data_IF_214579695543
#
_entry.id   IF_214579695543
#
_cell.length_a   1.000
_cell.length_b   1.000
_cell.length_c   1.000
_cell.angle_alpha   90.00
_cell.angle_beta   90.00
_cell.angle_gamma   90.00
#
_symmetry.space_group_name_H-M   'P 1'
#
loop_
_entity.id
_entity.type
_entity.pdbx_description
1 polymer ?
#
# COMPACT_ATOMS: atom_id res chain seq x y z
N UNK A 1 -0.72 -0.94 -26.51
CA UNK A 1 -1.79 0.53 -26.27
C UNK A 1 -2.55 0.11 -25.21
N UNK A 2 -2.95 -1.28 -24.73
CA UNK A 2 -3.79 -1.39 -23.09
C UNK A 2 -2.54 -1.14 -22.44
N UNK A 3 -1.12 -1.51 -22.06
CA UNK A 3 -0.18 -1.02 -21.14
C UNK A 3 -0.16 0.66 -20.85
N UNK A 4 -0.31 1.15 -21.77
CA UNK A 4 -0.28 2.86 -21.53
C UNK A 4 -1.34 2.98 -21.04
N UNK A 5 -2.65 2.47 -21.22
CA UNK A 5 -3.86 3.08 -20.34
C UNK A 5 -3.84 2.45 -18.84
N UNK A 6 -3.26 1.50 -18.60
CA UNK A 6 -3.41 0.44 -17.51
C UNK A 6 -2.23 1.87 -16.51
N UNK A 7 -0.93 2.12 -16.92
CA UNK A 7 -0.21 3.34 -16.48
C UNK A 7 -1.01 3.93 -16.30
N UNK A 8 -2.08 4.94 -17.37
CA UNK A 8 -2.12 6.43 -17.03
C UNK A 8 -3.50 6.37 -16.35
N UNK A 9 -4.31 5.16 -15.76
CA UNK A 9 -5.18 4.90 -14.74
C UNK A 9 -4.50 4.62 -13.26
N UNK A 10 -3.51 3.99 -13.42
CA UNK A 10 -2.81 3.67 -12.13
C UNK A 10 -2.07 5.04 -11.56
N UNK A 11 -2.11 5.99 -12.23
CA UNK A 11 -0.97 7.11 -12.02
C UNK A 11 -2.35 8.45 -11.38
N UNK A 12 -3.77 8.41 -11.73
CA UNK A 12 -5.14 8.87 -11.68
C UNK A 12 -5.26 8.21 -10.10
N UNK A 13 -5.28 7.05 -10.23
CA UNK A 13 -5.86 6.69 -8.77
C UNK A 13 -4.95 6.30 -7.62
N UNK A 14 -3.64 6.07 -8.17
CA UNK A 14 -2.62 5.98 -7.26
C UNK A 14 -1.35 7.08 -7.09
N UNK A 15 -2.07 8.72 -6.60
CA UNK A 15 -1.09 9.42 -7.10
C UNK A 15 0.54 9.38 -6.21
N UNK A 16 0.06 9.27 -5.08
CA UNK A 16 1.33 9.24 -3.79
C UNK A 16 2.28 7.95 -3.81
N UNK A 17 1.64 7.12 -4.93
CA UNK A 17 3.16 5.57 -5.50
C UNK A 17 4.55 6.40 -5.76
N UNK A 18 5.53 6.41 -4.61
CA UNK A 18 6.76 7.14 -4.41
C UNK A 18 7.97 5.96 -5.45
N UNK A 19 7.28 4.86 -5.97
CA UNK A 19 8.41 3.54 -6.43
C UNK A 19 8.82 4.57 -7.63
N UNK A 20 10.39 4.45 -7.74
CA UNK A 20 11.12 5.08 -8.64
C UNK A 20 11.45 6.62 -8.77
N UNK A 21 10.58 7.83 -8.12
CA UNK A 21 10.93 9.07 -8.05
C UNK A 21 11.97 9.06 -6.85
N UNK A 22 12.32 7.98 -5.90
CA UNK A 22 13.54 8.26 -4.54
C UNK A 22 14.91 8.33 -5.40
N UNK A 23 14.97 7.67 -6.13
CA UNK A 23 16.71 7.87 -6.68
C UNK A 23 16.87 9.08 -7.28
N UNK A 24 16.47 10.08 -7.02
CA UNK A 24 16.81 11.72 -7.83
C UNK A 24 16.61 12.77 -6.77
N UNK A 25 15.47 12.36 -5.11
CA UNK A 25 15.71 13.59 -4.52
C UNK A 25 15.72 13.03 -3.02
N UNK A 26 16.94 13.39 -2.69
CA UNK A 26 16.66 13.47 -0.60
C UNK A 26 15.66 13.85 -0.56
N UNK A 27 14.61 13.86 -0.05
CA UNK A 27 13.64 14.91 0.09
C UNK A 27 14.26 15.02 2.27
N UNK A 28 14.72 16.46 2.09
CA UNK A 28 15.36 16.63 3.39
C UNK A 28 14.13 17.08 4.45
N UNK A 29 13.14 16.94 4.09
CA UNK A 29 11.80 17.23 5.26
C UNK A 29 11.93 15.68 6.69
N UNK A 30 11.66 16.72 7.27
CA UNK A 30 12.15 16.28 8.83
C UNK A 30 10.79 15.18 9.24
N UNK A 31 11.07 13.92 8.98
CA UNK A 31 9.93 13.09 9.61
C UNK A 31 9.15 13.10 10.62
N UNK A 32 7.84 13.37 10.49
CA UNK A 32 7.21 13.39 11.78
C UNK A 32 6.81 11.92 12.19
N UNK A 33 7.05 11.23 13.14
CA UNK A 33 7.57 9.86 13.64
C UNK A 33 5.29 9.72 14.60
N UNK A 34 5.19 8.98 14.10
CA UNK A 34 4.21 8.55 15.01
C UNK A 34 3.94 8.75 16.60
N UNK A 35 3.01 9.76 17.08
CA UNK A 35 3.17 9.87 18.86
C UNK A 35 3.48 9.41 19.50
N UNK A 36 3.99 8.97 20.94
CA UNK A 36 4.16 7.97 21.68
C UNK A 36 2.73 8.33 22.17
N UNK A 37 1.59 9.25 22.33
CA UNK A 37 0.24 8.96 22.91
C UNK A 37 -0.70 7.71 22.11
N UNK A 38 -0.26 7.17 20.98
CA UNK A 38 -1.36 6.80 20.12
C UNK A 38 -1.23 5.62 20.90
N UNK A 39 -2.55 5.10 20.59
CA UNK A 39 -2.43 2.95 21.05
C UNK A 39 -2.15 2.22 19.57
N UNK A 40 -2.16 0.90 19.89
CA UNK A 40 -1.93 0.87 18.79
C UNK A 40 -3.39 -0.18 18.16
N UNK A 41 -4.63 0.22 18.83
CA UNK A 41 -6.02 -0.02 18.23
C UNK A 41 -5.63 1.48 17.17
N UNK A 42 -5.57 2.75 17.91
CA UNK A 42 -5.44 3.89 17.00
C UNK A 42 -5.12 3.57 15.68
N UNK A 43 -3.89 2.98 15.99
CA UNK A 43 -3.03 2.51 14.32
C UNK A 43 -3.84 1.61 13.90
N UNK A 44 -4.57 0.86 13.91
CA UNK A 44 -5.67 -0.01 13.07
C UNK A 44 -6.93 0.47 13.15
N UNK A 45 -7.01 1.52 13.30
CA UNK A 45 -8.41 2.24 12.79
C UNK A 45 -7.79 2.66 11.91
N UNK A 46 -7.05 3.73 11.76
CA UNK A 46 -5.96 4.71 10.89
C UNK A 46 -5.95 3.89 9.61
N UNK A 47 -5.73 2.71 9.95
CA UNK A 47 -4.87 1.86 8.65
C UNK A 47 -6.28 1.74 7.82
N UNK A 48 -7.71 0.77 8.74
CA UNK A 48 -8.54 0.70 7.89
C UNK A 48 -9.12 1.64 7.48
N UNK A 49 -9.04 2.54 8.01
CA UNK A 49 -9.64 4.29 7.49
C UNK A 49 -8.80 4.31 5.71
N UNK A 50 -7.79 4.11 5.56
CA UNK A 50 -6.86 4.16 4.55
C UNK A 50 -7.22 3.32 3.81
N UNK A 51 -7.42 1.89 4.01
CA UNK A 51 -7.40 1.14 3.11
C UNK A 51 -8.91 0.94 2.52
N UNK A 52 -9.79 1.63 3.36
CA UNK A 52 -11.45 1.58 3.04
C UNK A 52 -11.57 3.23 1.99
N UNK A 53 -10.83 3.89 1.89
CA UNK A 53 -10.39 5.39 1.25
C UNK A 53 -10.08 4.52 0.06
N UNK A 54 -9.02 3.60 -0.01
CA UNK A 54 -8.03 3.13 -1.61
C UNK A 54 -8.74 2.10 -1.88
N UNK A 55 -10.27 1.91 -1.21
CA UNK A 55 -10.87 1.11 -2.00
C UNK A 55 -11.41 1.51 -3.62
N UNK A 56 -12.11 2.81 -3.07
CA UNK A 56 -12.44 3.65 -4.39
C UNK A 56 -11.59 3.82 -5.49
N UNK A 57 -10.17 4.19 -4.69
CA UNK A 57 -9.58 4.43 -5.90
C UNK A 57 -8.52 2.73 -6.42
N UNK A 58 -8.62 1.55 -6.31
CA UNK A 58 -8.82 0.44 -6.72
C UNK A 58 -9.91 0.14 -7.42
N UNK A 59 -11.04 0.38 -7.15
CA UNK A 59 -12.48 0.60 -8.07
C UNK A 59 -12.29 0.75 -9.15
N UNK A 60 -11.97 2.22 -8.99
CA UNK A 60 -11.85 3.12 -10.12
C UNK A 60 -10.49 2.37 -10.99
N UNK A 61 -9.53 1.80 -10.75
CA UNK A 61 -8.47 1.09 -11.27
C UNK A 61 -8.52 0.06 -11.73
N UNK A 62 -9.49 -0.82 -11.48
CA UNK A 62 -10.03 -1.77 -12.03
C UNK A 62 -10.58 -1.95 -13.28
N UNK A 63 -11.71 -0.61 -12.92
CA UNK A 63 -12.77 -0.86 -14.30
C UNK A 63 -11.64 -0.09 -15.66
N UNK A 64 -10.98 0.48 -15.38
CA UNK A 64 -9.94 1.25 -16.28
C UNK A 64 -8.99 -0.14 -16.96
N UNK A 65 -8.80 -1.08 -16.27
CA UNK A 65 -8.07 -2.40 -16.94
C UNK A 65 -8.91 -3.11 -17.84
N UNK A 66 -8.31 -3.47 -19.12
CA UNK A 66 -8.58 -3.75 -20.48
C UNK A 66 -9.10 -5.55 -20.32
N UNK A 67 -10.59 -5.80 -20.21
CA UNK A 67 -10.73 -7.16 -19.92
C UNK A 67 -11.37 -7.04 -18.41
N UNK A 68 -11.81 -6.45 -17.75
CA UNK A 68 -12.23 -6.51 -16.26
C UNK A 68 -13.72 -6.22 -16.15
N UNK A 69 -14.29 -5.04 -17.60
CA UNK A 69 -15.43 -5.22 -17.42
C UNK A 69 -16.06 -5.91 -17.81
N UNK A 70 -15.42 -7.16 -19.46
CA UNK A 70 -16.02 -8.49 -19.65
C UNK A 70 -16.55 -9.74 -18.29
N UNK A 71 -15.65 -9.55 -17.24
CA UNK A 71 -16.54 -10.09 -16.14
C UNK A 71 -18.18 -10.03 -15.77
N UNK A 72 -18.66 -10.63 -15.39
CA UNK A 72 -20.03 -10.91 -14.56
C UNK A 72 -19.66 -9.95 -13.17
N UNK A 73 -21.01 -9.12 -13.11
CA UNK A 73 -21.00 -8.17 -12.18
C UNK A 73 -20.37 -8.80 -10.51
N UNK A 74 -20.70 -10.16 -10.60
CA UNK A 74 -20.83 -10.68 -8.93
C UNK A 74 -18.96 -11.43 -8.98
N UNK A 75 -18.47 -11.49 -9.71
CA UNK A 75 -16.69 -11.92 -10.33
C UNK A 75 -15.84 -10.89 -9.97
N UNK A 76 -16.61 -9.19 -10.76
CA UNK A 76 -15.76 -8.41 -10.47
C UNK A 76 -15.72 -8.08 -9.11
N UNK A 77 -16.68 -8.18 -8.07
CA UNK A 77 -16.74 -8.25 -6.94
C UNK A 77 -16.21 -8.47 -5.67
N UNK A 78 -15.68 -9.87 -6.63
CA UNK A 78 -15.46 -10.99 -5.82
C UNK A 78 -13.49 -10.60 -6.12
N UNK A 79 -13.37 -10.53 -7.40
CA UNK A 79 -11.85 -10.00 -7.49
C UNK A 79 -11.23 -8.56 -6.74
N UNK A 80 -12.29 -7.86 -6.94
CA UNK A 80 -11.99 -6.36 -6.50
C UNK A 80 -11.75 -6.62 -4.53
N UNK A 81 -12.25 -7.58 -3.95
CA UNK A 81 -12.51 -7.82 -2.75
C UNK A 81 -11.15 -8.42 -2.28
N UNK A 82 -10.60 -9.40 -3.17
CA UNK A 82 -9.33 -10.38 -2.74
C UNK A 82 -8.27 -9.43 -3.60
N UNK A 83 -8.35 -8.84 -4.45
CA UNK A 83 -6.93 -8.65 -4.85
C UNK A 83 -7.28 -6.85 -4.48
N UNK A 84 -8.02 -6.46 -4.31
CA UNK A 84 -8.13 -5.01 -3.90
C UNK A 84 -7.05 -4.34 -2.46
N UNK A 85 -7.59 -5.95 -1.37
CA UNK A 85 -6.83 -5.73 -0.60
C UNK A 85 -5.41 -5.73 -0.90
N UNK A 86 -4.89 -6.88 -1.55
CA UNK A 86 -3.44 -6.52 -1.72
C UNK A 86 -3.07 -5.86 -2.61
N UNK A 87 -3.62 -4.87 -3.57
CA UNK A 87 -3.49 -3.50 -4.45
C UNK A 87 -3.09 -2.30 -2.91
N UNK A 88 -4.15 -2.46 -1.87
CA UNK A 88 -3.94 -0.85 -1.00
C UNK A 88 -2.42 -1.55 -0.30
N UNK A 89 -2.39 -3.14 0.00
CA UNK A 89 -1.31 -2.94 0.67
C UNK A 89 0.64 -2.93 -0.07
N UNK A 90 0.36 -3.31 -1.02
CA UNK A 90 1.35 -3.36 -2.11
C UNK A 90 1.76 -1.60 -2.21
N UNK A 91 0.58 -0.63 -2.52
CA UNK A 91 1.34 0.73 -2.50
C UNK A 91 1.11 1.68 -1.07
N UNK A 92 0.79 0.26 -0.15
CA UNK A 92 1.08 1.18 1.45
C UNK A 92 2.78 0.99 1.19
N UNK A 93 3.13 -0.33 1.37
CA UNK A 93 4.36 -0.70 1.38
C UNK A 93 5.19 -0.14 0.35
N UNK A 94 4.77 0.70 -0.59
CA UNK A 94 5.52 1.85 -1.44
C UNK A 94 6.01 2.96 -0.68
N UNK A 95 5.34 3.05 -0.03
CA UNK A 95 5.09 4.09 1.11
C UNK A 95 7.08 4.08 2.04
N UNK A 96 7.50 3.20 2.19
CA UNK A 96 8.89 2.71 3.02
C UNK A 96 9.67 2.95 2.55
N UNK A 97 10.13 3.91 3.37
CA UNK A 97 11.85 4.32 3.25
C UNK A 97 12.82 3.39 3.94
N UNK A 98 13.50 2.57 3.01
CA UNK A 98 14.55 1.84 3.60
C UNK A 98 15.88 2.75 4.41
N UNK A 99 15.76 3.97 4.43
CA UNK A 99 16.66 4.71 4.89
C UNK A 99 16.34 4.58 6.66
N UNK A 100 15.12 5.01 7.08
CA UNK A 100 14.98 5.10 8.57
C UNK A 100 14.02 3.75 8.95
N UNK A 101 14.06 2.83 8.11
CA UNK A 101 13.41 1.81 8.04
C UNK A 101 11.53 1.81 8.43
N UNK A 102 11.14 2.75 8.19
CA UNK A 102 10.09 3.67 8.35
C UNK A 102 8.85 3.51 7.39
N UNK A 103 7.44 3.11 7.25
CA UNK A 103 6.50 2.94 6.45
C UNK A 103 5.79 4.44 6.69
N UNK A 104 5.73 5.66 5.37
CA UNK A 104 4.56 6.17 5.59
C UNK A 104 3.44 5.67 5.85
N UNK A 105 2.66 6.18 6.85
CA UNK A 105 1.12 5.35 6.97
C UNK A 105 0.33 7.17 6.44
N UNK A 106 -0.54 7.86 7.52
CA UNK A 106 -1.19 8.92 7.64
C UNK A 106 -0.85 10.24 7.19
N UNK A 107 -1.16 11.14 6.71
CA UNK A 107 -0.92 12.42 6.81
C UNK A 107 0.91 12.84 7.80
N UNK A 108 1.78 12.40 6.41
CA UNK A 108 3.13 12.24 6.60
C UNK A 108 3.48 11.50 7.41
N UNK A 109 3.27 10.93 8.34
CA UNK A 109 3.47 10.50 9.73
C UNK A 109 3.94 9.18 9.74
N UNK A 110 5.31 8.63 9.89
CA UNK A 110 6.08 7.43 9.76
C UNK A 110 5.97 6.12 11.25
N UNK A 111 6.01 5.43 10.78
CA UNK A 111 5.68 4.22 11.54
C UNK A 111 7.03 3.50 11.46
N UNK A 112 7.53 2.63 12.66
CA UNK A 112 8.85 2.32 12.64
C UNK A 112 8.17 0.95 13.29
N UNK A 113 8.75 -0.35 12.72
CA UNK A 113 8.11 -1.99 13.27
C UNK A 113 8.63 -1.78 14.55
N UNK A 114 9.73 -1.25 15.47
CA UNK A 114 9.81 -1.02 17.04
C UNK A 114 8.82 -0.38 17.20
N UNK A 115 8.19 0.85 16.94
CA UNK A 115 7.20 1.40 17.21
C UNK A 115 6.00 -0.03 17.44
N UNK A 116 5.44 -0.62 16.75
CA UNK A 116 4.66 -1.39 16.53
C UNK A 116 4.99 -2.99 17.84
N UNK A 117 6.10 -3.02 17.90
CA UNK A 117 6.57 -3.83 19.53
C UNK A 117 5.94 -3.43 20.28
N UNK A 118 6.76 -2.05 20.54
CA UNK A 118 6.47 -0.94 21.53
C UNK A 118 5.19 -0.92 22.04
N UNK A 119 4.39 -1.21 21.11
CA UNK A 119 2.35 -0.38 21.44
C UNK A 119 1.99 -2.08 21.45
N UNK A 120 2.28 -2.89 20.76
CA UNK A 120 1.97 -4.49 21.15
C UNK A 120 2.16 -4.82 22.29
N UNK A 121 3.39 -4.85 23.09
CA UNK A 121 4.11 -5.06 24.17
C UNK A 121 2.91 -4.92 25.28
N UNK A 122 1.85 -4.09 25.22
CA UNK A 122 0.77 -3.40 26.43
C UNK A 122 -0.47 -4.51 25.84
N UNK A 123 -0.73 -4.87 24.65
CA UNK A 123 -1.91 -5.45 24.28
C UNK A 123 -1.77 -7.65 24.31
N UNK A 124 -2.84 -8.28 23.94
CA UNK A 124 -2.07 -9.57 24.04
C UNK A 124 -2.33 -9.89 22.21
N UNK A 125 -2.50 -8.97 21.43
CA UNK A 125 -2.70 -9.18 19.86
C UNK A 125 -1.62 -9.41 19.23
N UNK A 126 -0.84 -10.38 19.10
CA UNK A 126 0.17 -11.24 18.31
C UNK A 126 -0.25 -11.14 16.88
N UNK A 127 -1.63 -10.95 16.05
CA UNK A 127 -1.97 -11.27 15.40
C UNK A 127 -1.48 -9.96 14.69
N UNK A 128 -2.03 -8.65 14.89
CA UNK A 128 -1.55 -7.77 14.40
C UNK A 128 -0.17 -7.01 14.29
N UNK A 129 0.83 -7.55 15.31
CA UNK A 129 2.60 -7.97 15.25
C UNK A 129 2.89 -8.70 13.99
N UNK A 130 2.66 -9.69 13.78
CA UNK A 130 2.55 -10.61 12.53
C UNK A 130 2.21 -9.35 11.04
N UNK A 131 1.09 -9.01 11.41
CA UNK A 131 0.83 -8.65 10.47
C UNK A 131 1.98 -7.24 9.85
N UNK A 132 1.50 -6.55 10.65
CA UNK A 132 3.19 -5.45 10.46
C UNK A 132 4.10 -5.96 10.06
N UNK A 133 5.03 -7.43 11.04
CA UNK A 133 5.83 -7.81 10.33
C UNK A 133 5.83 -8.63 8.82
N UNK A 134 4.90 -8.46 8.55
CA UNK A 134 4.65 -9.19 7.03
C UNK A 134 4.46 -7.96 5.86
N UNK A 135 3.73 -6.70 6.49
CA UNK A 135 4.42 -5.75 5.89
C UNK A 135 4.93 -4.86 5.64
N UNK A 136 6.00 -4.91 6.44
CA UNK A 136 7.38 -4.47 6.54
C UNK A 136 8.33 -5.56 5.81
N UNK A 137 8.31 -7.11 5.86
CA UNK A 137 9.25 -7.34 4.94
C UNK A 137 8.49 -7.56 3.29
N UNK A 138 7.48 -7.20 3.08
CA UNK A 138 7.07 -7.06 1.99
C UNK A 138 7.95 -5.50 1.05
N UNK A 139 7.29 -4.55 2.08
CA UNK A 139 7.72 -2.90 1.81
C UNK A 139 9.67 -3.25 1.65
N UNK A 140 10.36 -3.81 2.89
CA UNK A 140 11.48 -4.31 2.41
C UNK A 140 12.30 -4.75 0.92
N UNK A 141 11.30 -5.71 0.72
CA UNK A 141 11.47 -7.11 -0.58
C UNK A 141 11.15 -6.22 -1.69
N UNK A 142 10.11 -5.45 -1.74
CA UNK A 142 9.93 -4.31 -2.99
C UNK A 142 10.90 -3.23 -3.21
N UNK A 143 11.43 -2.49 -2.29
CA UNK A 143 12.56 -1.59 -2.00
C UNK A 143 13.48 -2.46 -2.68
N UNK A 144 14.14 -3.46 -2.36
CA UNK A 144 14.86 -4.54 -3.24
C UNK A 144 14.96 -4.88 -4.19
N UNK A 145 14.05 -4.21 -5.15
CA UNK A 145 13.45 -4.42 -6.43
C UNK A 145 13.80 -3.41 -7.33
N UNK A 146 14.72 -3.15 -8.50
CA UNK A 146 14.38 -2.04 -9.30
C UNK A 146 13.41 -1.77 -9.81
N UNK A 147 12.53 -1.72 -9.16
CA UNK A 147 10.46 -1.24 -9.56
C UNK A 147 10.82 -0.12 -10.12
N UNK A 148 10.07 0.58 -11.05
CA UNK A 148 9.73 1.56 -11.50
C UNK A 148 8.19 1.42 -11.25
N UNK A 149 7.48 2.64 -11.24
CA UNK A 149 6.00 3.21 -11.35
C UNK A 149 5.44 2.41 -11.93
N UNK A 150 5.86 2.08 -13.18
CA UNK A 150 4.92 0.72 -14.15
C UNK A 150 4.96 -0.57 -13.59
N UNK A 151 5.36 -1.09 -13.34
CA UNK A 151 6.51 -2.49 -12.97
C UNK A 151 5.11 -2.69 -11.70
N UNK A 152 4.81 -1.63 -10.73
CA UNK A 152 3.53 -1.67 -9.62
C UNK A 152 2.45 -1.69 -10.48
N UNK A 153 2.42 -0.91 -11.31
CA UNK A 153 1.19 -0.44 -12.36
C UNK A 153 0.43 -2.12 -13.10
N UNK A 154 1.89 -2.87 -13.22
CA UNK A 154 0.80 -3.97 -13.44
C UNK A 154 0.72 -5.34 -12.46
N UNK A 155 1.92 -4.99 -11.39
CA UNK A 155 1.28 -5.83 -10.30
C UNK A 155 0.26 -5.70 -10.00
N UNK A 156 -0.30 -4.27 -9.31
CA UNK A 156 -1.50 -4.05 -9.27
C UNK A 156 -2.26 -4.81 -10.31
N UNK A 157 -2.18 -4.45 -11.40
CA UNK A 157 -3.70 -5.54 -12.55
C UNK A 157 -3.65 -6.86 -12.45
N UNK A 158 -2.49 -7.14 -11.86
CA UNK A 158 -1.83 -8.93 -12.08
C UNK A 158 -2.47 -9.25 -11.29
N UNK A 159 -2.86 -8.77 -9.96
CA UNK A 159 -3.11 -8.60 -8.65
C UNK A 159 -5.24 -8.56 -8.40
N UNK A 160 -5.27 -7.87 -9.88
CA UNK A 160 -7.18 -8.14 -9.67
C UNK A 160 -7.79 -8.53 -10.52
N UNK A 161 -6.48 -9.29 -11.43
CA UNK A 161 -7.18 -10.36 -12.63
C UNK A 161 -7.10 -11.63 -11.81
N UNK A 162 -7.60 -12.89 -12.56
CA UNK A 162 -7.64 -13.95 -11.68
C UNK A 162 -6.63 -14.84 -12.43
N UNK A 163 -5.75 -15.65 -12.07
CA UNK A 163 -4.62 -15.99 -12.33
C UNK A 163 -4.90 -17.48 -13.15
#
# INVERSE_FOLDING_TARGET
VMWRTVNQAHRKSFPTCNIGKRRLKEDNTEKVMVDSAITIEDIIDKLSSIIEAGYDDVKTFAESIPGFQDFPLGDRNILQQIGGLEVCLLHLACGFDKKTECLKVWDERWLSLEKVYKLSKSSTDFTTTVFFELLFSLADSLHSLPLQFHDVAIFSALLLLPS
#
